data_IF_235087679026
#
_entry.id   IF_235087679026
#
_cell.length_a   1.000
_cell.length_b   1.000
_cell.length_c   1.000
_cell.angle_alpha   90.00
_cell.angle_beta   90.00
_cell.angle_gamma   90.00
#
_symmetry.space_group_name_H-M   'P 1'
#
loop_
_entity.id
_entity.type
_entity.pdbx_description
1 polymer ?
#
# COMPACT_ATOMS: atom_id res chain seq x y z
N UNK A 1 5.41 -0.87 10.37
CA UNK A 1 5.43 -1.91 9.35
C UNK A 1 6.69 -1.37 8.41
N UNK A 2 7.66 -2.28 8.11
CA UNK A 2 8.74 -1.59 7.48
C UNK A 2 8.02 -1.60 6.07
N UNK A 3 8.44 -0.54 5.09
CA UNK A 3 8.18 -0.50 3.56
C UNK A 3 8.91 -1.50 2.90
N UNK A 4 8.24 -1.97 2.09
CA UNK A 4 8.81 -2.64 0.89
C UNK A 4 8.78 -2.11 -0.20
N UNK A 5 9.94 -1.72 -0.56
CA UNK A 5 10.45 -1.03 -1.81
C UNK A 5 11.00 -2.00 -2.78
N UNK A 6 10.96 -1.65 -4.42
CA UNK A 6 12.31 -1.83 -4.94
C UNK A 6 11.72 -3.36 -5.49
N UNK A 7 12.63 -4.49 -5.99
CA UNK A 7 12.33 -5.30 -6.33
C UNK A 7 11.98 -6.27 -5.56
N UNK A 8 11.86 -5.95 -3.88
CA UNK A 8 11.26 -7.19 -2.76
C UNK A 8 10.19 -6.84 -3.02
N UNK A 9 9.22 -5.73 -3.47
CA UNK A 9 8.12 -6.02 -3.48
C UNK A 9 7.20 -6.70 -4.45
N UNK A 10 8.27 -6.51 -5.79
CA UNK A 10 7.72 -6.83 -6.70
C UNK A 10 7.52 -8.69 -7.09
N UNK A 11 8.52 -8.85 -6.29
CA UNK A 11 8.95 -10.61 -5.77
C UNK A 11 7.94 -10.57 -4.91
N UNK A 12 7.31 -10.19 -3.90
CA UNK A 12 6.34 -10.07 -3.11
C UNK A 12 4.84 -10.31 -3.73
N UNK A 13 4.38 -9.51 -4.53
CA UNK A 13 3.17 -9.79 -5.05
C UNK A 13 3.55 -10.89 -6.03
N UNK A 14 4.38 -11.62 -6.48
CA UNK A 14 4.38 -13.05 -7.17
C UNK A 14 3.99 -13.76 -6.51
N UNK A 15 4.14 -13.69 -5.32
CA UNK A 15 4.35 -15.13 -3.81
C UNK A 15 2.88 -15.07 -3.50
N UNK A 16 2.07 -13.76 -3.47
CA UNK A 16 0.88 -13.59 -2.80
C UNK A 16 -0.26 -14.64 -4.08
N UNK A 17 0.15 -13.89 -5.45
CA UNK A 17 -0.57 -14.72 -6.82
C UNK A 17 -0.36 -15.79 -6.89
N UNK A 18 0.83 -16.55 -6.97
CA UNK A 18 1.03 -17.76 -7.20
C UNK A 18 1.16 -19.22 -6.60
N UNK A 19 1.49 -18.31 -5.35
CA UNK A 19 1.39 -19.35 -3.92
C UNK A 19 3.17 -19.93 -3.53
N UNK A 20 3.38 -20.81 -3.89
CA UNK A 20 4.54 -21.35 -3.23
C UNK A 20 5.73 -20.85 -4.10
N UNK A 21 6.98 -20.35 -3.61
CA UNK A 21 7.86 -20.10 -4.37
C UNK A 21 9.71 -20.11 -4.05
N UNK A 22 10.42 -20.16 -5.17
CA UNK A 22 11.68 -20.10 -4.28
C UNK A 22 12.58 -19.21 -5.33
N UNK A 23 12.81 -18.20 -3.71
CA UNK A 23 13.55 -16.50 -4.27
C UNK A 23 15.27 -17.03 -3.67
N UNK A 24 16.09 -16.42 -4.28
CA UNK A 24 17.51 -15.72 -4.07
C UNK A 24 17.48 -14.82 -3.92
N UNK A 25 17.98 -14.51 -2.57
CA UNK A 25 18.59 -13.50 -2.03
C UNK A 25 19.99 -13.08 -1.43
N UNK A 26 21.10 -12.51 -1.56
CA UNK A 26 22.37 -12.78 -1.85
C UNK A 26 23.29 -14.31 -2.04
N UNK A 27 22.75 -14.60 -3.24
CA UNK A 27 23.00 -16.17 -3.12
C UNK A 27 22.52 -16.98 -2.33
N UNK A 28 21.52 -17.00 -1.50
CA UNK A 28 20.92 -17.86 -0.69
C UNK A 28 19.44 -17.77 -1.24
N UNK A 29 19.56 -19.27 -0.92
CA UNK A 29 17.91 -19.73 -1.70
C UNK A 29 16.64 -19.43 -0.61
N UNK A 30 15.63 -19.42 -0.22
CA UNK A 30 14.82 -18.98 0.14
C UNK A 30 13.51 -19.84 -0.54
N UNK A 31 12.53 -20.82 0.44
CA UNK A 31 11.21 -20.72 0.33
C UNK A 31 10.49 -19.82 0.92
N UNK A 32 9.45 -19.43 -0.19
CA UNK A 32 8.50 -18.87 0.20
C UNK A 32 6.88 -19.23 0.60
N UNK A 33 5.88 -19.92 0.92
CA UNK A 33 4.78 -20.48 1.29
C UNK A 33 3.61 -19.42 1.85
N UNK A 34 2.77 -19.65 1.45
CA UNK A 34 1.48 -18.71 2.11
C UNK A 34 0.90 -19.65 3.15
N UNK A 35 1.69 -19.19 4.45
CA UNK A 35 1.64 -19.91 5.47
C UNK A 35 -0.36 -19.99 5.60
N UNK A 36 -1.22 -19.52 6.05
CA UNK A 36 -2.57 -18.97 6.28
C UNK A 36 -3.04 -17.61 5.43
N UNK A 37 -4.26 -17.79 4.43
CA UNK A 37 -5.11 -16.99 3.38
C UNK A 37 -5.85 -15.91 4.23
N UNK A 38 -5.50 -15.00 4.00
CA UNK A 38 -6.11 -13.45 4.37
C UNK A 38 -7.94 -13.51 4.21
N UNK A 39 -8.09 -13.90 5.63
CA UNK A 39 -9.73 -13.77 5.46
C UNK A 39 -10.98 -12.96 4.52
N UNK A 40 -9.95 -11.75 4.27
CA UNK A 40 -11.08 -11.04 3.39
C UNK A 40 -9.65 -10.33 2.42
N UNK A 41 -9.87 -9.80 1.55
CA UNK A 41 -9.24 -8.93 0.33
C UNK A 41 -8.93 -7.72 0.89
N UNK A 42 -8.43 -6.72 0.34
CA UNK A 42 -8.27 -5.03 0.61
C UNK A 42 -9.55 -4.47 0.03
N UNK A 43 -10.19 -5.27 -1.22
CA UNK A 43 -11.12 -4.83 -1.92
C UNK A 43 -12.44 -4.47 -0.88
N UNK A 44 -12.54 -5.93 -0.22
CA UNK A 44 -13.71 -6.36 0.39
C UNK A 44 -13.75 -5.34 1.79
N UNK A 45 -12.31 -5.13 2.12
CA UNK A 45 -12.29 -4.21 3.78
C UNK A 45 -12.84 -2.74 3.15
N UNK A 46 -12.37 -2.26 2.19
CA UNK A 46 -13.03 -1.52 1.33
C UNK A 46 -14.16 -1.40 1.03
N UNK A 47 -15.23 -1.88 0.51
CA UNK A 47 -16.64 -2.04 0.53
C UNK A 47 -17.36 -2.12 1.41
N UNK A 48 -16.11 -3.17 3.13
CA UNK A 48 -16.96 -2.90 4.39
C UNK A 48 -17.16 -1.91 4.40
N UNK A 49 -16.16 -1.04 4.76
CA UNK A 49 -16.36 0.38 5.22
C UNK A 49 -16.68 1.37 4.29
N UNK A 50 -18.14 1.98 4.50
CA UNK A 50 -18.67 3.66 3.68
C UNK A 50 -17.35 4.91 4.10
N UNK A 51 -17.00 4.73 5.08
CA UNK A 51 -15.94 6.01 5.44
C UNK A 51 -14.69 5.75 4.70
N UNK A 52 -13.76 4.95 4.78
CA UNK A 52 -12.88 4.35 3.88
C UNK A 52 -13.27 4.64 2.57
N UNK A 53 -14.24 3.89 2.16
CA UNK A 53 -14.51 4.21 0.73
C UNK A 53 -14.98 5.67 0.04
N UNK A 54 -15.29 6.32 1.22
CA UNK A 54 -15.75 7.70 0.75
C UNK A 54 -14.27 8.82 0.36
N UNK A 55 -13.20 8.43 1.78
CA UNK A 55 -11.97 8.74 2.05
C UNK A 55 -11.12 8.46 0.61
N UNK A 56 -10.96 6.98 0.20
CA UNK A 56 -10.09 6.62 -1.17
C UNK A 56 -11.08 7.43 -2.27
N UNK A 57 -12.00 7.32 -2.04
CA UNK A 57 -12.54 8.49 -3.94
C UNK A 57 -12.14 9.84 -3.43
N UNK A 58 -12.25 10.52 -2.70
CA UNK A 58 -12.01 11.59 -2.33
C UNK A 58 -10.85 12.02 -2.79
N UNK A 59 -9.58 11.06 -2.03
CA UNK A 59 -8.02 11.24 -2.33
C UNK A 59 -7.90 11.20 -3.91
N UNK A 60 -8.56 10.02 -4.44
CA UNK A 60 -8.71 9.70 -6.03
C UNK A 60 -8.76 11.30 -6.70
N UNK A 61 -9.76 11.67 -6.16
CA UNK A 61 -10.63 13.04 -7.06
C UNK A 61 -8.99 14.37 -6.91
N UNK A 62 -8.89 14.43 -5.47
CA UNK A 62 -7.66 15.11 -5.08
C UNK A 62 -6.72 15.03 -5.58
N UNK A 63 -5.84 14.03 -6.45
CA UNK A 63 -4.72 13.55 -7.26
C UNK A 63 -5.10 13.84 -8.40
N UNK A 64 -6.06 13.69 -9.08
CA UNK A 64 -6.62 13.84 -10.55
C UNK A 64 -6.68 15.51 -10.52
N UNK A 65 -7.25 16.19 -9.47
CA UNK A 65 -7.18 17.60 -9.56
C UNK A 65 -6.22 18.47 -9.13
N UNK A 66 -4.69 17.59 -8.73
CA UNK A 66 -3.57 18.14 -8.71
C UNK A 66 -4.03 19.03 -7.00
N UNK A 67 -4.83 18.69 -6.18
CA UNK A 67 -4.62 19.11 -4.81
C UNK A 67 -4.01 18.06 -4.16
N UNK A 68 -2.11 17.96 -4.35
CA UNK A 68 -1.52 17.16 -3.91
C UNK A 68 -0.67 18.19 -2.77
N UNK A 69 -0.03 17.93 -1.52
CA UNK A 69 1.16 18.58 -0.97
C UNK A 69 1.92 17.96 -0.13
N UNK A 70 3.15 18.40 -0.67
CA UNK A 70 4.74 17.70 -0.33
C UNK A 70 4.35 18.26 1.24
N UNK A 71 5.15 17.37 2.52
CA UNK A 71 5.55 17.87 3.48
C UNK A 71 5.60 19.43 3.88
N UNK A 72 6.94 19.73 3.50
CA UNK A 72 6.79 21.21 3.42
C UNK A 72 5.47 21.96 3.68
N UNK A 73 4.98 21.79 2.08
CA UNK A 73 3.54 22.67 2.00
C UNK A 73 2.84 22.52 3.63
N UNK A 74 2.40 21.00 3.82
CA UNK A 74 1.36 20.67 4.98
C UNK A 74 1.94 21.54 6.20
N UNK A 75 3.46 21.75 6.61
CA UNK A 75 3.83 22.37 7.34
C UNK A 75 3.43 23.49 7.32
N UNK A 76 3.22 24.43 6.60
CA UNK A 76 3.12 25.43 6.42
C UNK A 76 1.92 26.05 6.38
N UNK A 77 1.15 25.12 6.12
CA UNK A 77 -0.53 25.42 5.88
C UNK A 77 -0.96 25.11 7.65
N UNK A 78 -0.38 24.47 8.45
CA UNK A 78 -0.65 24.35 9.94
C UNK A 78 0.28 25.18 10.82
N UNK A 79 1.53 25.40 10.16
CA UNK A 79 1.74 26.84 10.84
C UNK A 79 1.16 28.19 10.34
N UNK A 80 -0.15 28.18 9.41
CA UNK A 80 -0.61 29.08 8.44
C UNK A 80 -2.43 29.04 9.44
N UNK A 81 -2.41 28.11 9.89
CA UNK A 81 -3.78 27.67 10.87
C UNK A 81 -4.94 27.45 9.74
N UNK A 82 -4.31 26.77 8.77
CA UNK A 82 -5.32 26.45 7.46
C UNK A 82 -5.65 25.28 6.92
N UNK A 83 -5.27 24.51 8.05
CA UNK A 83 -5.75 23.11 8.24
C UNK A 83 -6.61 22.63 9.56
#
# INVERSE_FOLDING_TARGET
>A
MKKLEGQIAEIMKGIIHDGDTVIEIDGKKYYLYLSEEPETTVAEDVEADPELKQKLLQAKKDILDGKTYTTEEVMKMIDQGEV
#
